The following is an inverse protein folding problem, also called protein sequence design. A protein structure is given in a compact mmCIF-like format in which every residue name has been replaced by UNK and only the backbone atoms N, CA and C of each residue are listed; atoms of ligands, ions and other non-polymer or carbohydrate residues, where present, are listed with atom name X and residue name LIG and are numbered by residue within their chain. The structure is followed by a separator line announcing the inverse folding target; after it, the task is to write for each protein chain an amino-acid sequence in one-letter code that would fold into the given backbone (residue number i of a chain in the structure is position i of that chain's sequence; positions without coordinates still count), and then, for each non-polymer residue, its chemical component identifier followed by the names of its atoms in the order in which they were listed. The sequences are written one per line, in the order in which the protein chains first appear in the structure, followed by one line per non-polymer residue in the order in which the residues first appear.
data_IF_251194372249
#
_entry.id   IF_251194372249
#
_cell.length_a   1.000
_cell.length_b   1.000
_cell.length_c   1.000
_cell.angle_alpha   90.00
_cell.angle_beta   90.00
_cell.angle_gamma   90.00
#
_symmetry.space_group_name_H-M   'P 1'
#
loop_
_entity.id
_entity.type
_entity.pdbx_description
1 polymer ?
#
# COMPACT_ATOMS: atom_id res chain seq x y z
N UNK A 1 39.02 -23.47 -6.37
CA UNK A 1 38.23 -24.20 -5.04
C UNK A 1 38.37 -23.37 -4.00
N UNK A 2 37.18 -22.94 -3.58
CA UNK A 2 37.08 -22.31 -1.97
C UNK A 2 38.09 -22.87 -0.95
N UNK A 3 39.33 -23.06 -0.54
CA UNK A 3 39.93 -23.19 0.75
C UNK A 3 39.28 -23.32 1.76
N UNK A 4 38.88 -24.36 2.05
CA UNK A 4 38.39 -24.64 3.44
C UNK A 4 38.79 -24.49 4.42
N UNK A 5 39.02 -24.08 5.46
CA UNK A 5 40.01 -23.67 7.16
C UNK A 5 39.11 -25.00 7.60
N UNK A 6 40.30 -25.20 8.95
CA UNK A 6 39.87 -26.68 9.34
C UNK A 6 39.39 -25.63 10.87
N UNK A 7 38.48 -26.83 11.44
CA UNK A 7 37.53 -26.40 12.26
C UNK A 7 37.68 -25.11 13.39
N UNK A 8 38.67 -26.10 13.85
CA UNK A 8 39.18 -25.15 14.99
C UNK A 8 40.30 -23.43 14.55
N UNK A 9 40.59 -23.34 13.04
CA UNK A 9 40.84 -22.34 12.75
C UNK A 9 39.77 -21.34 12.54
N UNK A 10 38.58 -21.92 12.09
CA UNK A 10 37.23 -21.37 11.93
C UNK A 10 36.24 -21.09 13.64
N UNK A 11 36.48 -21.47 14.67
CA UNK A 11 36.38 -21.29 15.83
C UNK A 11 37.02 -20.37 16.19
N UNK A 12 38.54 -20.20 16.28
CA UNK A 12 39.57 -19.33 16.66
C UNK A 12 38.58 -17.61 15.77
N UNK A 13 38.66 -17.68 14.50
CA UNK A 13 38.09 -17.02 13.59
C UNK A 13 36.51 -16.42 14.17
N UNK A 14 35.71 -17.23 14.40
CA UNK A 14 34.39 -16.88 14.88
C UNK A 14 34.58 -16.04 16.11
N UNK A 15 35.33 -16.52 17.43
CA UNK A 15 35.34 -15.89 18.85
C UNK A 15 36.21 -14.94 18.52
N UNK A 16 37.16 -14.63 17.65
CA UNK A 16 37.86 -13.22 17.59
C UNK A 16 36.98 -12.09 16.50
N UNK A 17 36.02 -12.68 16.06
CA UNK A 17 34.69 -11.64 15.49
C UNK A 17 33.71 -11.40 16.31
N UNK A 18 32.94 -12.22 17.20
CA UNK A 18 32.58 -11.89 18.43
C UNK A 18 32.91 -10.37 18.95
N UNK A 19 34.21 -11.11 19.39
CA UNK A 19 35.05 -9.62 20.33
C UNK A 19 34.78 -8.48 19.11
N UNK A 20 35.33 -8.90 18.38
CA UNK A 20 35.51 -7.36 17.46
C UNK A 20 35.29 -7.60 15.89
N UNK A 21 34.04 -7.04 15.38
CA UNK A 21 33.74 -7.30 13.97
C UNK A 21 34.93 -6.16 12.89
N UNK A 22 35.62 -5.97 13.28
CA UNK A 22 36.64 -4.73 12.73
C UNK A 22 37.84 -5.43 13.15
N UNK A 23 38.89 -5.74 12.35
CA UNK A 23 40.14 -6.50 12.13
C UNK A 23 41.22 -4.99 12.34
N UNK A 24 41.59 -5.03 13.40
CA UNK A 24 42.75 -4.18 13.92
C UNK A 24 44.15 -4.80 13.10
N UNK A 25 45.67 -4.26 12.73
CA UNK A 25 46.41 -4.74 12.28
C UNK A 25 47.07 -5.36 13.44
N UNK A 26 46.65 -5.35 14.68
CA UNK A 26 47.48 -6.34 15.80
C UNK A 26 46.46 -7.30 16.17
N UNK A 27 45.45 -7.39 15.96
CA UNK A 27 44.66 -8.76 15.96
C UNK A 27 44.55 -9.46 14.88
N UNK A 28 44.82 -8.89 13.72
CA UNK A 28 45.54 -9.26 12.31
C UNK A 28 46.95 -10.40 12.24
N UNK A 29 47.64 -9.78 13.11
CA UNK A 29 48.96 -10.43 13.35
C UNK A 29 48.51 -11.52 14.38
N UNK A 30 48.16 -11.43 15.57
CA UNK A 30 47.59 -12.29 16.52
C UNK A 30 47.14 -13.47 15.61
N UNK A 31 46.07 -13.14 14.84
CA UNK A 31 45.14 -14.43 14.02
C UNK A 31 46.15 -15.46 13.68
N UNK A 32 46.84 -14.44 12.36
CA UNK A 32 47.73 -14.98 11.47
C UNK A 32 48.73 -16.31 12.48
N UNK A 33 49.32 -15.67 13.73
CA UNK A 33 50.38 -16.75 14.55
C UNK A 33 49.55 -17.74 15.51
N UNK A 34 47.79 -17.69 15.43
CA UNK A 34 47.25 -18.28 16.13
C UNK A 34 46.67 -19.77 15.23
N UNK A 35 46.29 -19.17 14.16
CA UNK A 35 45.56 -20.11 12.80
C UNK A 35 46.41 -20.28 12.52
N UNK A 36 47.58 -19.85 11.95
CA UNK A 36 48.39 -20.26 10.26
C UNK A 36 48.34 -19.95 9.43
N UNK A 37 46.84 -19.07 9.41
CA UNK A 37 46.28 -18.58 8.39
C UNK A 37 47.15 -17.21 7.56
N UNK A 38 47.12 -16.76 6.40
CA UNK A 38 47.58 -15.77 5.97
C UNK A 38 46.36 -14.67 6.03
N UNK A 39 47.07 -13.79 6.01
CA UNK A 39 46.71 -12.27 6.18
C UNK A 39 45.80 -11.89 5.62
N UNK A 40 45.65 -12.18 3.90
CA UNK A 40 44.46 -11.86 3.01
C UNK A 40 43.42 -12.82 3.66
N UNK A 41 43.86 -13.98 3.78
CA UNK A 41 42.88 -14.75 3.61
C UNK A 41 41.85 -14.93 5.13
N UNK A 42 42.97 -14.60 6.24
CA UNK A 42 41.63 -13.84 7.71
C UNK A 42 40.86 -12.82 6.88
N UNK A 43 41.32 -11.38 6.22
CA UNK A 43 40.73 -10.49 5.94
C UNK A 43 39.46 -10.92 4.92
N UNK A 44 39.81 -11.72 4.26
CA UNK A 44 38.77 -12.32 3.25
C UNK A 44 37.56 -13.41 4.02
N UNK A 45 38.15 -13.81 4.76
CA UNK A 45 36.79 -14.13 5.74
C UNK A 45 35.89 -13.79 6.34
N UNK A 46 37.00 -12.39 7.66
CA UNK A 46 35.91 -11.49 7.72
C UNK A 46 35.05 -10.47 7.16
N UNK A 47 35.75 -10.33 5.96
CA UNK A 47 35.06 -9.39 4.70
C UNK A 47 33.63 -10.24 4.69
N UNK A 48 33.73 -11.55 4.19
CA UNK A 48 32.69 -12.28 4.13
C UNK A 48 31.59 -12.79 5.13
N UNK A 49 32.25 -13.03 6.44
CA UNK A 49 31.12 -12.75 7.79
C UNK A 49 30.37 -11.54 7.83
N UNK A 50 31.11 -10.20 7.57
CA UNK A 50 30.51 -8.89 7.49
C UNK A 50 29.33 -8.98 6.23
N UNK A 51 29.73 -9.56 5.49
CA UNK A 51 28.79 -9.64 4.04
C UNK A 51 27.53 -10.39 4.55
N UNK A 52 27.79 -11.99 5.16
CA UNK A 52 26.54 -12.31 4.91
C UNK A 52 25.68 -11.95 6.68
N UNK A 53 26.71 -11.54 7.38
CA UNK A 53 25.90 -10.60 8.66
C UNK A 53 24.63 -9.54 8.42
N UNK A 54 25.16 -9.18 6.78
CA UNK A 54 24.37 -7.46 6.65
C UNK A 54 23.27 -8.14 5.34
N UNK A 55 23.82 -9.21 5.08
CA UNK A 55 22.67 -9.72 4.29
C UNK A 55 21.15 -10.75 4.84
N UNK A 56 22.24 -11.02 5.89
CA UNK A 56 20.71 -11.88 7.06
C UNK A 56 19.81 -10.63 7.58
N UNK A 57 20.59 -9.92 8.31
CA UNK A 57 20.10 -7.87 8.21
C UNK A 57 18.67 -8.16 7.51
N UNK A 58 19.33 -7.73 5.84
CA UNK A 58 18.67 -7.43 4.91
C UNK A 58 16.98 -8.13 5.18
N UNK A 59 17.47 -9.73 5.17
CA UNK A 59 16.18 -10.64 4.60
C UNK A 59 15.47 -10.16 5.79
N UNK A 60 15.84 -10.51 7.49
CA UNK A 60 15.15 -10.39 8.49
C UNK A 60 13.96 -8.69 8.08
N UNK A 61 14.85 -7.61 7.77
CA UNK A 61 13.93 -6.20 7.35
C UNK A 61 12.91 -6.42 6.18
N UNK A 62 13.50 -7.32 5.17
CA UNK A 62 12.51 -7.81 4.19
C UNK A 62 11.49 -8.31 4.38
N UNK A 63 11.41 -9.87 5.45
CA UNK A 63 10.11 -10.22 5.84
C UNK A 63 9.54 -9.43 6.33
N UNK A 64 9.83 -9.00 7.51
CA UNK A 64 9.17 -7.98 7.86
C UNK A 64 8.05 -7.39 7.27
N UNK A 65 9.02 -6.30 6.14
CA UNK A 65 8.29 -5.28 5.34
C UNK A 65 7.36 -5.90 4.42
N UNK A 66 7.48 -7.29 4.15
CA UNK A 66 6.65 -8.36 3.33
C UNK A 66 5.28 -8.68 4.22
N UNK A 67 5.61 -9.03 5.68
CA UNK A 67 3.85 -9.20 6.41
C UNK A 67 3.61 -7.72 6.64
N UNK A 68 4.30 -6.68 6.64
CA UNK A 68 3.71 -5.33 6.79
C UNK A 68 2.65 -5.14 5.89
N UNK A 69 2.92 -5.21 4.69
CA UNK A 69 2.61 -5.06 3.27
C UNK A 69 1.28 -6.36 2.95
N UNK A 70 1.35 -7.14 3.46
CA UNK A 70 0.67 -8.44 3.59
C UNK A 70 -0.82 -7.91 4.01
N UNK A 71 -0.44 -7.09 5.41
CA UNK A 71 -1.43 -6.95 6.36
C UNK A 71 -2.63 -5.69 6.13
N UNK A 72 -1.67 -4.97 5.04
CA UNK A 72 -2.21 -3.42 4.47
C UNK A 72 -3.27 -4.15 3.40
N UNK A 73 -2.82 -4.80 2.74
CA UNK A 73 -3.28 -5.38 1.17
C UNK A 73 -4.59 -6.32 1.66
N UNK A 74 -5.14 -7.10 2.73
CA UNK A 74 -5.97 -7.32 3.43
C UNK A 74 -7.11 -6.71 3.79
N UNK A 75 -6.49 -5.66 4.15
CA UNK A 75 -7.07 -4.22 4.93
C UNK A 75 -7.86 -3.54 4.15
N UNK A 76 -6.87 -3.21 2.94
CA UNK A 76 -7.19 -2.76 1.58
C UNK A 76 -8.84 -3.47 1.14
N UNK A 77 -8.62 -4.50 0.68
CA UNK A 77 -9.24 -5.43 0.16
C UNK A 77 -10.87 -5.61 1.11
N UNK A 78 -10.85 -5.90 2.58
CA UNK A 78 -12.01 -5.78 3.25
C UNK A 78 -12.71 -4.19 3.53
N UNK A 79 -11.87 -3.18 3.16
CA UNK A 79 -12.52 -1.62 2.97
C UNK A 79 -13.08 -1.98 1.10
N UNK A 80 -12.02 -2.15 0.29
CA UNK A 80 -13.38 -2.12 -0.76
C UNK A 80 -14.10 -2.91 -1.02
N UNK A 81 -14.24 -3.95 -0.26
CA UNK A 81 -15.61 -5.15 -0.06
C UNK A 81 -16.76 -4.25 0.44
N UNK A 82 -16.43 -3.73 1.39
CA UNK A 82 -17.30 -2.92 2.45
C UNK A 82 -17.77 -1.49 1.72
N UNK A 83 -17.42 -1.26 0.73
CA UNK A 83 -17.47 -0.02 -0.06
C UNK A 83 -18.15 -0.41 -0.97
N UNK A 84 -18.18 -1.79 -1.96
CA UNK A 84 -19.02 -2.82 -2.54
C UNK A 84 -20.64 -2.75 -2.04
N UNK A 85 -20.55 -3.20 -1.31
CA UNK A 85 -21.62 -3.47 -0.36
C UNK A 85 -22.59 -2.48 -0.31
N UNK A 86 -21.95 -1.43 0.33
CA UNK A 86 -22.76 0.27 0.50
C UNK A 86 -23.16 0.78 -1.02
N UNK A 87 -22.39 0.01 -2.09
CA UNK A 87 -22.65 0.89 -3.33
C UNK A 87 -23.54 0.00 -4.08
N UNK A 88 -23.80 -1.40 -3.64
CA UNK A 88 -25.10 -2.17 -3.92
C UNK A 88 -26.30 -2.00 -3.50
N UNK A 89 -26.16 -2.04 -2.39
CA UNK A 89 -27.50 -0.98 -1.41
C UNK A 89 -27.77 0.06 -1.66
N UNK A 90 -26.84 0.74 -2.39
CA UNK A 90 -27.69 2.73 -2.39
C UNK A 90 -28.12 2.44 -4.13
N UNK A 91 -27.78 1.34 -4.91
CA UNK A 91 -27.84 1.24 -6.35
C UNK A 91 -29.81 0.66 -6.05
N UNK A 92 -29.42 -0.94 -5.23
CA UNK A 92 -31.21 -1.18 -4.85
C UNK A 92 -31.91 0.13 -4.72
N UNK A 93 -31.83 0.12 -3.35
CA UNK A 93 -32.28 1.41 -2.92
C UNK A 93 -33.09 2.71 -4.00
N UNK A 94 -32.12 3.16 -4.59
CA UNK A 94 -32.54 4.03 -6.03
C UNK A 94 -33.64 3.60 -7.00
N UNK A 95 -33.10 2.30 -7.28
CA UNK A 95 -33.89 1.81 -8.31
C UNK A 95 -35.18 1.19 -7.65
N UNK A 96 -35.74 0.87 -6.34
CA UNK A 96 -37.21 0.41 -5.73
C UNK A 96 -37.73 2.12 -5.90
N UNK A 97 -37.01 3.09 -5.29
CA UNK A 97 -37.44 5.01 -5.19
C UNK A 97 -37.85 5.18 -7.09
N UNK A 98 -37.03 4.60 -7.99
CA UNK A 98 -37.40 4.54 -9.81
C UNK A 98 -38.87 4.14 -9.73
N UNK A 99 -38.58 2.64 -9.28
CA UNK A 99 -40.13 2.06 -9.31
C UNK A 99 -41.29 2.82 -8.68
N UNK A 100 -41.34 3.24 -7.45
CA UNK A 100 -42.07 3.54 -7.12
C UNK A 100 -42.41 5.25 -7.76
N UNK A 101 -41.55 5.78 -7.85
CA UNK A 101 -41.70 7.17 -8.90
C UNK A 101 -42.49 6.47 -10.48
N UNK A 102 -42.24 5.42 -11.05
CA UNK A 102 -43.10 5.33 -12.14
C UNK A 102 -44.37 4.77 -11.79
N UNK A 103 -44.92 3.96 -10.49
CA UNK A 103 -46.07 3.46 -10.42
C UNK A 103 -46.84 4.80 -9.98
N UNK A 104 -46.13 5.47 -9.38
CA UNK A 104 -47.02 7.17 -9.12
C UNK A 104 -47.42 8.02 -9.97
N UNK A 105 -46.38 7.82 -10.94
CA UNK A 105 -46.94 8.57 -12.44
C UNK A 105 -47.89 7.96 -13.04
N UNK A 106 -47.60 6.94 -13.17
CA UNK A 106 -49.26 6.06 -13.91
C UNK A 106 -50.37 6.34 -12.99
N UNK A 107 -50.47 6.17 -11.64
CA UNK A 107 -51.47 6.20 -11.32
C UNK A 107 -52.19 7.53 -11.16
N UNK A 108 -51.38 8.58 -11.06
CA UNK A 108 -51.48 9.94 -11.29
C UNK A 108 -52.13 10.27 -12.76
N UNK A 109 -51.36 9.75 -14.02
CA UNK A 109 -52.03 9.43 -15.20
C UNK A 109 -53.51 9.25 -15.64
N UNK A 110 -53.72 7.93 -14.49
CA UNK A 110 -55.08 7.12 -14.60
C UNK A 110 -55.98 7.86 -13.82
N UNK A 111 -55.69 8.77 -12.87
CA UNK A 111 -56.56 9.64 -11.78
C UNK A 111 -56.78 10.77 -12.56
N UNK A 112 -55.52 11.95 -13.48
CA UNK A 112 -55.56 12.59 -14.06
C UNK A 112 -56.61 12.85 -15.63
N UNK A 113 -56.79 11.37 -15.47
CA UNK A 113 -57.85 11.46 -16.95
C UNK A 113 -59.31 12.04 -16.77
N UNK A 114 -59.53 12.79 -15.92
CA UNK A 114 -60.59 13.73 -15.78
C UNK A 114 -60.32 15.35 -14.57
N UNK A 115 -59.44 15.59 -14.90
CA UNK A 115 -59.43 17.18 -14.41
C UNK A 115 -58.41 18.03 -15.75
N UNK A 116 -59.90 18.03 -16.15
CA UNK A 116 -59.51 19.37 -17.46
C UNK A 116 -59.58 20.65 -16.16
N UNK A 117 -57.94 21.10 -16.05
CA UNK A 117 -57.64 22.25 -15.52
C UNK A 117 -56.90 22.81 -16.87
N UNK A 118 -58.30 23.27 -18.41
CA UNK A 118 -58.19 24.53 -18.88
C UNK A 118 -58.80 25.60 -18.42
N UNK A 119 -57.86 26.46 -17.52
CA UNK A 119 -57.83 27.60 -17.21
C UNK A 119 -56.98 28.02 -16.48
N UNK A 120 -56.19 28.94 -16.28
CA UNK A 120 -55.46 29.78 -14.86
C UNK A 120 -53.84 29.67 -15.11
N UNK A 121 -53.56 29.43 -17.04
CA UNK A 121 -52.15 29.97 -16.76
C UNK A 121 -52.16 30.78 -18.35
N UNK A 122 -52.70 31.87 -18.11
CA UNK A 122 -52.74 32.62 -19.00
C UNK A 122 -52.74 34.04 -18.34
N UNK A 123 -51.37 34.31 -18.11
CA UNK A 123 -50.66 35.12 -18.15
C UNK A 123 -49.63 35.60 -17.23
N UNK A 124 -48.54 35.17 -18.56
CA UNK A 124 -47.33 35.77 -18.40
C UNK A 124 -46.50 35.39 -19.81
N UNK A 125 -46.82 36.01 -20.17
CA UNK A 125 -46.04 36.52 -21.99
C UNK A 125 -46.11 37.72 -22.38
N UNK A 126 -45.71 38.78 -21.55
CA UNK A 126 -45.28 39.90 -22.02
C UNK A 126 -45.04 40.78 -20.78
N UNK A 127 -43.41 40.82 -21.01
CA UNK A 127 -42.61 42.10 -20.62
C UNK A 127 -41.61 42.07 -21.16
N UNK A 128 -41.28 42.87 -22.50
CA UNK A 128 -40.36 43.36 -23.25
C UNK A 128 -38.74 43.42 -22.19
N UNK A 129 -37.67 42.86 -23.21
CA UNK A 129 -36.45 43.25 -22.34
C UNK A 129 -36.24 44.70 -22.36
N UNK A 130 -35.23 45.18 -21.78
CA UNK A 130 -34.29 46.40 -21.93
C UNK A 130 -32.65 45.89 -21.04
N UNK A 131 -32.20 45.82 -22.13
CA UNK A 131 -30.75 46.11 -22.30
C UNK A 131 -29.72 45.44 -21.10
N UNK A 132 -28.50 45.09 -21.45
CA UNK A 132 -27.36 45.47 -21.67
C UNK A 132 -26.42 46.21 -20.58
N UNK A 133 -25.67 45.44 -19.42
CA UNK A 133 -24.67 46.71 -19.19
C UNK A 133 -23.92 45.82 -18.06
N UNK A 134 -23.21 45.09 -18.05
CA UNK A 134 -21.48 45.26 -17.92
C UNK A 134 -20.73 45.21 -16.54
N UNK A 135 -19.72 44.56 -16.53
CA UNK A 135 -18.51 44.41 -15.66
C UNK A 135 -18.87 43.95 -13.73
N UNK A 136 -18.26 42.50 -14.04
CA UNK A 136 -17.05 42.04 -13.31
C UNK A 136 -16.40 42.97 -12.67
N UNK A 137 -15.47 43.30 -11.79
CA UNK A 137 -14.23 41.72 -11.24
C UNK A 137 -15.16 40.81 -10.04
#
# INVERSE_FOLDING_TARGET
MAKRFEKCQIDILKSAFEESENLTREKKVDLVRTTGLDMEQIASWFNRKRACKRARKSIGDLERNNADLQLALEESREKEAELQKKLNESKQREAELEAENQSLKQSLAISGGDMRFDSVLGFAADLHGVDDHILRP
#
